data_IF_382632943293
#
_entry.id   IF_382632943293
#
_cell.length_a   1.000
_cell.length_b   1.000
_cell.length_c   1.000
_cell.angle_alpha   90.00
_cell.angle_beta   90.00
_cell.angle_gamma   90.00
#
_symmetry.space_group_name_H-M   'P 1'
#
loop_
_entity.id
_entity.type
_entity.pdbx_description
1 polymer ?
#
# COMPACT_ATOMS: atom_id res chain seq x y z
N UNK A 1 16.27 8.18 -1.21
CA UNK A 1 15.50 8.15 -0.62
C UNK A 1 14.68 7.44 -1.67
N UNK A 2 13.71 6.46 -1.77
CA UNK A 2 12.86 6.66 -3.39
C UNK A 2 11.78 5.94 -2.46
N UNK A 3 10.64 6.76 -3.03
CA UNK A 3 9.12 6.96 -2.70
C UNK A 3 8.40 6.43 -3.98
N UNK A 4 7.23 5.41 -3.57
CA UNK A 4 6.22 4.79 -4.71
C UNK A 4 5.01 4.94 -4.28
N UNK A 5 4.19 5.79 -5.12
CA UNK A 5 3.19 5.96 -4.81
C UNK A 5 2.36 5.19 -5.58
N UNK A 6 1.26 4.67 -5.17
CA UNK A 6 0.47 3.08 -5.40
C UNK A 6 -1.30 3.82 -5.62
N UNK A 7 -1.53 4.77 -7.00
CA UNK A 7 -2.60 5.46 -6.57
C UNK A 7 -3.90 4.31 -7.28
N UNK A 8 -4.63 4.00 -6.90
CA UNK A 8 -6.22 3.35 -6.57
C UNK A 8 -7.47 3.76 -6.79
N UNK A 9 -7.21 5.25 -6.82
CA UNK A 9 -8.83 6.14 -7.29
C UNK A 9 -8.62 6.32 -8.99
N UNK A 10 -10.26 5.88 -9.64
CA UNK A 10 -10.04 5.99 -10.56
C UNK A 10 -9.76 7.09 -11.25
N UNK A 11 -9.69 7.19 -12.85
CA UNK A 11 -9.32 8.25 -13.76
C UNK A 11 -9.60 9.79 -13.32
N UNK A 12 -8.78 10.15 -13.37
CA UNK A 12 -9.22 12.18 -13.89
C UNK A 12 -9.53 12.21 -12.43
N UNK A 13 -9.48 12.10 -11.58
CA UNK A 13 -9.29 12.47 -10.28
C UNK A 13 -8.64 13.89 -10.19
N UNK A 14 -8.57 14.70 -10.33
CA UNK A 14 -8.32 16.13 -10.56
C UNK A 14 -7.69 16.74 -8.84
N UNK A 15 -8.20 15.87 -7.51
CA UNK A 15 -7.96 16.57 -6.44
C UNK A 15 -6.73 15.13 -5.84
N UNK A 16 -6.80 14.74 -6.54
CA UNK A 16 -5.96 13.55 -5.99
C UNK A 16 -4.79 13.52 -7.40
N UNK A 17 -4.81 13.80 -8.11
CA UNK A 17 -3.46 14.71 -8.94
C UNK A 17 -2.83 16.03 -8.18
N UNK A 18 -3.64 16.79 -7.50
CA UNK A 18 -2.86 17.52 -7.32
C UNK A 18 -2.50 17.30 -6.60
N UNK A 19 -2.84 16.42 -4.83
CA UNK A 19 -2.73 15.93 -3.78
C UNK A 19 -1.04 14.86 -4.04
N UNK A 20 -1.22 14.23 -5.22
CA UNK A 20 0.19 13.94 -5.66
C UNK A 20 1.22 14.40 -6.18
N UNK A 21 0.77 15.82 -6.66
CA UNK A 21 1.39 16.79 -7.30
C UNK A 21 2.52 17.04 -6.10
N UNK A 22 1.84 18.04 -5.25
CA UNK A 22 2.37 18.73 -3.69
C UNK A 22 3.05 17.75 -3.33
N UNK A 23 2.98 16.05 -3.30
CA UNK A 23 3.13 15.20 -2.14
C UNK A 23 4.69 15.20 -2.90
N UNK A 24 4.86 15.36 -4.02
CA UNK A 24 6.13 14.68 -4.69
C UNK A 24 6.78 15.95 -5.53
N UNK A 25 6.57 17.00 -5.39
CA UNK A 25 6.69 18.84 -5.22
C UNK A 25 8.82 18.73 -5.24
N UNK A 26 9.11 18.45 -4.16
CA UNK A 26 10.12 18.13 -3.17
C UNK A 26 11.13 16.84 -3.19
N UNK A 27 10.56 15.94 -4.14
CA UNK A 27 11.31 14.41 -3.93
C UNK A 27 11.91 14.39 -5.17
N UNK A 28 12.95 14.14 -5.41
CA UNK A 28 13.96 14.07 -6.57
C UNK A 28 13.60 12.52 -7.40
N UNK A 29 13.72 11.49 -6.62
CA UNK A 29 13.56 10.07 -7.00
C UNK A 29 12.22 9.71 -6.57
N UNK A 30 10.74 9.67 -7.38
CA UNK A 30 9.47 9.03 -7.42
C UNK A 30 8.97 7.87 -8.37
N UNK A 31 8.20 7.27 -8.16
CA UNK A 31 7.49 6.49 -9.05
C UNK A 31 6.04 6.36 -8.61
N UNK A 32 5.06 7.05 -9.38
CA UNK A 32 3.99 7.17 -9.80
C UNK A 32 2.95 5.93 -10.22
N UNK A 33 2.58 5.01 -9.92
CA UNK A 33 1.71 3.76 -10.67
C UNK A 33 0.43 3.78 -10.69
N UNK A 34 -0.75 4.23 -11.59
CA UNK A 34 -2.21 4.38 -11.39
C UNK A 34 -2.39 3.07 -11.90
N UNK A 35 -3.08 2.20 -10.63
CA UNK A 35 -4.08 1.19 -10.56
C UNK A 35 -4.63 0.84 -11.54
N UNK A 36 -5.55 1.74 -12.06
CA UNK A 36 -6.76 1.52 -12.81
C UNK A 36 -6.72 1.75 -14.49
N UNK A 37 -5.25 1.90 -14.64
CA UNK A 37 -4.39 1.39 -16.17
C UNK A 37 -3.84 -0.04 -16.20
N UNK A 38 -4.46 -0.66 -15.06
CA UNK A 38 -3.84 -2.10 -14.97
C UNK A 38 -4.21 -3.13 -14.73
N UNK A 39 -4.11 -4.36 -15.69
CA UNK A 39 -4.93 -5.79 -15.59
C UNK A 39 -4.73 -6.02 -14.05
N UNK A 40 -5.37 -5.82 -13.07
CA UNK A 40 -4.66 -7.04 -11.93
C UNK A 40 -6.38 -7.73 -11.52
N UNK A 41 -5.75 -8.42 -11.00
CA UNK A 41 -7.04 -9.86 -10.32
C UNK A 41 -6.67 -9.48 -9.17
N UNK A 42 -8.20 -10.13 -8.56
CA UNK A 42 -8.07 -10.20 -7.27
C UNK A 42 -6.93 -11.44 -6.48
N UNK A 43 -6.79 -11.38 -5.26
CA UNK A 43 -6.51 -12.43 -4.82
C UNK A 43 -7.13 -13.53 -4.75
N UNK A 44 -6.90 -14.91 -5.54
CA UNK A 44 -7.78 -16.08 -4.91
C UNK A 44 -7.85 -16.88 -3.55
N UNK A 45 -6.68 -16.62 -2.43
CA UNK A 45 -6.10 -17.05 -1.28
C UNK A 45 -5.60 -18.66 -1.59
N UNK A 46 -4.72 -18.44 -2.98
CA UNK A 46 -4.19 -20.12 -3.07
C UNK A 46 -3.20 -20.33 -2.57
N UNK A 47 -2.55 -19.57 -1.94
CA UNK A 47 -1.36 -19.65 -0.52
C UNK A 47 -0.28 -20.03 -1.92
N UNK A 48 0.19 -20.19 -3.14
CA UNK A 48 1.29 -20.80 -3.92
C UNK A 48 2.25 -19.72 -3.75
N UNK A 49 2.17 -18.28 -3.54
CA UNK A 49 3.31 -17.04 -3.18
C UNK A 49 4.24 -17.51 -1.74
N UNK A 50 3.41 -18.14 -0.85
CA UNK A 50 4.04 -18.80 0.18
C UNK A 50 4.25 -19.85 0.52
N UNK A 51 4.33 -20.72 -0.40
CA UNK A 51 4.26 -22.06 -0.36
C UNK A 51 5.04 -23.08 -1.69
N UNK A 52 4.43 -22.81 -3.00
CA UNK A 52 5.23 -23.79 -4.25
C UNK A 52 5.95 -22.28 -4.77
N UNK A 53 5.38 -21.02 -4.98
CA UNK A 53 6.47 -20.26 -6.06
C UNK A 53 6.52 -18.68 -4.68
N UNK A 54 7.62 -18.89 -3.49
CA UNK A 54 7.55 -18.27 -2.53
C UNK A 54 8.13 -17.02 -2.81
N UNK A 55 7.40 -16.17 -2.73
CA UNK A 55 7.87 -14.21 -3.43
C UNK A 55 7.28 -14.16 -4.47
N UNK A 56 6.35 -15.23 -5.10
CA UNK A 56 5.89 -14.72 -6.44
C UNK A 56 4.04 -15.10 -6.40
N UNK A 57 3.37 -14.25 -7.16
CA UNK A 57 2.08 -14.82 -7.12
C UNK A 57 2.48 -15.31 -8.80
N UNK A 58 1.04 -16.43 -8.71
CA UNK A 58 0.54 -17.88 -9.90
C UNK A 58 0.09 -16.85 -10.91
N UNK A 59 -0.62 -16.28 -10.44
CA UNK A 59 -1.34 -14.79 -11.16
C UNK A 59 -0.30 -14.07 -12.17
N UNK A 60 -0.66 -14.13 -13.45
CA UNK A 60 0.17 -13.68 -14.27
C UNK A 60 -0.11 -12.43 -14.80
N UNK A 61 -0.22 -11.38 -14.52
CA UNK A 61 -0.83 -9.99 -14.92
C UNK A 61 0.13 -8.79 -14.01
N UNK A 62 -0.58 -7.59 -14.30
CA UNK A 62 0.14 -6.47 -14.33
C UNK A 62 0.77 -6.11 -12.85
N UNK A 63 0.48 -6.77 -11.65
CA UNK A 63 0.74 -6.55 -10.56
C UNK A 63 2.00 -6.65 -9.94
N UNK A 64 2.84 -7.86 -10.88
CA UNK A 64 3.91 -8.17 -11.19
C UNK A 64 4.96 -7.35 -10.65
N UNK A 65 4.81 -6.05 -11.23
CA UNK A 65 5.46 -4.76 -11.58
C UNK A 65 5.20 -3.70 -10.72
N UNK A 66 4.09 -3.98 -10.02
CA UNK A 66 3.92 -2.91 -8.73
C UNK A 66 4.30 -3.48 -7.72
N UNK A 67 4.24 -5.11 -7.24
CA UNK A 67 4.80 -6.03 -6.56
C UNK A 67 6.47 -5.73 -6.54
N UNK A 68 7.64 -6.01 -7.89
CA UNK A 68 8.58 -5.33 -7.89
C UNK A 68 9.05 -3.94 -7.29
N UNK A 69 8.56 -2.78 -7.55
CA UNK A 69 8.59 -1.44 -7.57
C UNK A 69 8.40 -1.56 -5.83
N UNK A 70 8.07 -2.61 -5.43
CA UNK A 70 7.47 -2.01 -4.07
C UNK A 70 8.72 -2.68 -3.29
N UNK A 71 8.98 -3.47 -3.64
CA UNK A 71 10.74 -4.10 -2.67
C UNK A 71 11.83 -3.28 -3.38
N UNK A 72 11.63 -2.46 -3.62
CA UNK A 72 13.04 -1.43 -4.26
C UNK A 72 12.73 -0.18 -3.53
N UNK A 73 11.92 0.01 -3.35
CA UNK A 73 11.67 1.90 -2.57
C UNK A 73 12.07 1.17 -1.45
N UNK A 74 11.99 2.60 -0.57
CA UNK A 74 11.89 2.58 0.76
C UNK A 74 10.75 3.37 1.55
N UNK A 75 10.19 3.87 0.74
CA UNK A 75 8.48 4.92 1.06
C UNK A 75 7.58 4.12 -0.07
N UNK A 76 6.77 3.78 0.41
CA UNK A 76 5.39 3.76 0.23
C UNK A 76 3.94 4.63 0.46
N UNK A 77 3.45 5.01 -0.55
CA UNK A 77 2.17 5.78 -0.51
C UNK A 77 1.06 5.38 -1.23
N UNK A 78 0.03 4.82 -0.81
CA UNK A 78 -0.66 4.47 -0.38
C UNK A 78 -2.12 5.41 -1.05
N UNK A 79 -3.01 5.54 -2.34
CA UNK A 79 -4.19 6.53 -2.50
C UNK A 79 -5.13 5.57 -2.55
N UNK A 80 -6.17 5.97 -1.85
CA UNK A 80 -7.48 5.30 -1.80
C UNK A 80 -8.61 6.30 -1.79
N UNK A 81 -9.29 5.78 -2.80
CA UNK A 81 -10.85 6.79 -2.45
C UNK A 81 -11.98 6.03 -1.45
N UNK A 82 -12.26 7.09 -0.63
CA UNK A 82 -13.45 6.14 0.82
C UNK A 82 -14.39 5.98 0.25
N UNK A 83 -15.24 4.70 -0.35
CA UNK A 83 -16.27 4.00 -0.21
C UNK A 83 -17.16 3.09 0.68
N UNK A 84 -17.97 3.61 1.15
CA UNK A 84 -18.73 2.77 2.01
C UNK A 84 -18.41 3.08 3.33
N UNK A 85 -17.44 4.22 3.62
CA UNK A 85 -16.69 4.58 4.77
C UNK A 85 -15.53 3.74 4.98
N UNK A 86 -15.08 3.01 3.84
CA UNK A 86 -13.92 2.19 4.26
C UNK A 86 -13.34 2.22 2.75
N UNK A 87 -12.18 1.75 2.80
CA UNK A 87 -11.05 1.96 1.29
C UNK A 87 -11.46 0.99 0.21
N UNK A 88 -11.25 1.50 -1.15
CA UNK A 88 -12.00 1.05 -2.17
C UNK A 88 -11.59 -0.32 -2.50
N UNK A 89 -12.50 -1.15 -3.21
CA UNK A 89 -12.07 -2.30 -3.82
C UNK A 89 -11.14 -2.43 -4.32
N UNK A 90 -10.76 -1.22 -5.34
CA UNK A 90 -9.06 -1.35 -5.75
C UNK A 90 -8.01 -1.44 -4.62
N UNK A 91 -7.67 -0.35 -3.86
CA UNK A 91 -7.28 -0.48 -2.72
C UNK A 91 -7.34 -1.84 -2.01
N UNK A 92 -8.46 -2.42 -1.60
CA UNK A 92 -8.36 -4.45 -1.16
C UNK A 92 -7.57 -4.98 -1.95
N UNK A 93 -7.85 -4.83 -3.20
CA UNK A 93 -7.15 -5.63 -4.37
C UNK A 93 -5.87 -5.49 -4.30
N UNK A 94 -5.09 -4.93 -4.58
CA UNK A 94 -3.69 -4.29 -4.50
C UNK A 94 -2.97 -4.85 -3.02
N UNK A 95 -3.37 -4.12 -2.11
CA UNK A 95 -2.94 -5.03 -0.36
C UNK A 95 -2.75 -6.55 -0.44
N UNK A 96 -4.46 -6.84 -0.90
CA UNK A 96 -4.01 -8.63 -0.92
C UNK A 96 -3.14 -9.43 -1.60
N UNK A 97 -2.91 -8.46 -2.71
CA UNK A 97 -1.79 -9.04 -3.71
C UNK A 97 -0.30 -8.86 -3.32
N UNK A 98 -0.02 -8.02 -2.12
CA UNK A 98 1.44 -7.61 -1.28
C UNK A 98 1.65 -9.08 -0.62
N UNK A 99 0.91 -10.28 -0.52
CA UNK A 99 0.93 -11.84 0.33
C UNK A 99 2.37 -12.05 0.03
N UNK A 100 2.99 -11.92 -1.28
CA UNK A 100 4.79 -12.24 -1.56
C UNK A 100 5.22 -11.95 -0.60
N UNK A 101 5.36 -10.50 -0.20
CA UNK A 101 6.27 -9.98 0.94
C UNK A 101 6.33 -11.10 2.03
N UNK A 102 5.45 -11.91 2.64
CA UNK A 102 5.22 -12.34 3.75
C UNK A 102 5.97 -14.28 3.55
N UNK A 103 6.09 -14.45 4.32
CA UNK A 103 6.12 -15.91 4.53
C UNK A 103 5.06 -16.75 5.32
N UNK A 104 4.91 -18.14 4.78
CA UNK A 104 3.92 -19.25 5.65
C UNK A 104 3.99 -19.15 7.36
N UNK A 105 5.36 -18.77 7.89
CA UNK A 105 6.12 -18.90 9.06
C UNK A 105 4.79 -17.84 9.98
N UNK A 106 4.26 -18.08 11.05
CA UNK A 106 4.35 -17.32 12.30
C UNK A 106 5.37 -17.32 13.10
N UNK A 107 4.71 -15.78 13.68
CA UNK A 107 5.94 -15.83 15.18
C UNK A 107 4.79 -14.66 15.92
N UNK A 108 4.77 -14.78 17.30
CA UNK A 108 4.51 -13.83 18.42
C UNK A 108 5.19 -12.70 18.84
N UNK A 109 4.85 -11.55 18.13
CA UNK A 109 4.96 -10.05 18.44
C UNK A 109 4.19 -9.07 19.20
N UNK A 110 4.50 -8.27 19.97
CA UNK A 110 3.59 -7.33 20.68
C UNK A 110 2.30 -8.08 20.91
N UNK A 111 1.87 -9.27 21.47
CA UNK A 111 0.55 -9.93 21.76
C UNK A 111 -0.04 -10.08 20.78
N UNK A 112 0.37 -10.10 19.43
CA UNK A 112 -0.21 -10.39 18.14
C UNK A 112 0.68 -11.94 17.78
N UNK A 113 0.01 -12.33 16.80
CA UNK A 113 0.36 -13.64 16.19
C UNK A 113 0.66 -12.71 14.73
N UNK A 114 1.89 -13.00 13.74
CA UNK A 114 1.87 -12.11 12.54
C UNK A 114 2.81 -12.89 11.58
N UNK A 115 2.87 -13.11 10.49
CA UNK A 115 3.40 -13.78 9.51
C UNK A 115 4.99 -12.65 9.33
N UNK A 116 5.66 -13.95 9.46
CA UNK A 116 7.11 -13.81 9.64
C UNK A 116 7.38 -12.95 7.96
N UNK A 117 7.94 -11.92 7.65
CA UNK A 117 8.71 -10.72 6.50
C UNK A 117 9.59 -12.19 6.03
N UNK A 118 9.50 -11.96 4.55
CA UNK A 118 10.25 -12.60 3.77
C UNK A 118 11.65 -12.07 3.23
N UNK A 119 11.49 -10.59 3.21
CA UNK A 119 12.68 -9.71 3.26
C UNK A 119 13.27 -9.08 4.50
N UNK A 120 14.28 -8.45 4.61
CA UNK A 120 15.27 -7.53 5.36
C UNK A 120 14.76 -6.75 5.81
N UNK A 121 14.48 -6.18 4.24
CA UNK A 121 14.16 -4.40 4.19
C UNK A 121 12.53 -4.14 4.89
N UNK A 122 12.59 -3.28 5.37
CA UNK A 122 10.82 -2.88 5.84
C UNK A 122 10.98 -1.56 5.25
N UNK A 123 9.60 -1.65 4.60
CA UNK A 123 9.08 0.01 4.26
C UNK A 123 7.88 0.79 4.74
N UNK A 124 8.25 1.66 4.98
CA UNK A 124 7.08 2.61 5.61
C UNK A 124 6.40 3.22 4.82
N UNK A 125 5.35 3.00 4.94
CA UNK A 125 3.92 2.53 4.43
C UNK A 125 2.93 3.81 4.90
N UNK A 126 2.18 4.61 3.97
CA UNK A 126 1.44 5.70 4.05
C UNK A 126 0.23 6.11 3.23
N UNK A 127 -1.06 6.50 3.97
CA UNK A 127 -2.15 6.19 3.46
C UNK A 127 -3.00 7.40 3.28
N UNK A 128 -3.24 7.98 1.67
CA UNK A 128 -3.45 9.06 1.32
C UNK A 128 -4.95 8.65 1.09
N UNK A 129 -6.06 9.89 1.78
CA UNK A 129 -7.46 9.26 1.30
C UNK A 129 -8.12 10.28 1.09
N UNK A 130 -8.87 10.29 0.49
CA UNK A 130 -10.00 10.95 -0.38
C UNK A 130 -11.79 10.71 -0.30
N UNK A 131 -12.45 11.34 0.85
CA UNK A 131 -13.70 11.19 1.00
C UNK A 131 -13.86 11.39 2.69
N UNK A 132 -15.10 11.07 2.96
CA UNK A 132 -15.11 11.08 5.05
C UNK A 132 -14.96 9.88 5.60
N UNK A 133 -14.51 9.78 6.63
CA UNK A 133 -14.62 8.53 7.37
C UNK A 133 -14.28 9.01 8.55
N UNK A 134 -14.35 8.08 10.09
CA UNK A 134 -13.37 7.93 11.00
C UNK A 134 -12.20 7.69 10.89
N UNK A 135 -11.00 8.13 11.13
CA UNK A 135 -9.78 8.16 10.78
C UNK A 135 -9.21 7.86 11.87
N UNK A 136 -9.95 7.20 12.91
CA UNK A 136 -9.18 6.83 13.91
C UNK A 136 -9.23 4.92 14.02
N UNK A 137 -10.64 4.51 13.37
CA UNK A 137 -10.47 3.35 12.77
C UNK A 137 -9.77 2.87 11.49
N UNK A 138 -9.91 3.63 10.52
CA UNK A 138 -8.98 3.42 9.09
C UNK A 138 -7.63 3.65 9.91
N UNK A 139 -6.94 4.29 10.69
CA UNK A 139 -5.49 4.63 11.01
C UNK A 139 -5.35 2.78 11.90
N UNK A 140 -5.83 2.44 12.53
CA UNK A 140 -5.95 1.24 13.12
C UNK A 140 -5.77 0.04 12.61
N UNK A 141 -6.58 -0.11 11.58
CA UNK A 141 -6.68 -1.31 10.54
C UNK A 141 -5.62 -0.76 9.80
N UNK A 142 -5.49 0.18 8.96
CA UNK A 142 -3.87 0.40 8.49
C UNK A 142 -2.46 -0.11 9.50
N UNK A 143 -2.56 -0.06 10.20
CA UNK A 143 -1.42 -0.06 11.23
C UNK A 143 -1.17 -1.89 11.32
N UNK A 144 -2.55 -2.25 11.29
CA UNK A 144 -2.91 -4.07 11.82
C UNK A 144 -2.15 -4.58 9.80
N UNK A 145 -3.22 -4.21 9.63
CA UNK A 145 -2.72 -4.14 7.70
C UNK A 145 -1.34 -4.41 7.34
N UNK A 146 -0.81 -3.06 7.73
CA UNK A 146 0.35 -3.41 7.38
C UNK A 146 1.46 -4.13 8.41
N UNK A 147 1.52 -4.36 9.64
CA UNK A 147 2.56 -4.83 10.47
C UNK A 147 2.21 -6.45 10.22
N UNK A 148 1.03 -6.97 9.64
CA UNK A 148 1.10 -8.00 9.24
C UNK A 148 1.43 -8.64 7.74
N UNK A 149 1.85 -7.41 6.76
CA UNK A 149 2.59 -7.89 5.71
C UNK A 149 4.19 -7.28 6.07
N UNK A 150 4.26 -7.43 7.43
CA UNK A 150 5.72 -7.22 7.86
C UNK A 150 6.29 -5.61 7.05
N UNK A 151 5.01 -4.45 7.01
CA UNK A 151 5.93 -3.09 7.15
C UNK A 151 5.09 -2.26 7.78
N UNK A 152 5.77 -0.94 8.14
CA UNK A 152 5.33 0.03 9.07
C UNK A 152 4.58 1.16 8.53
N UNK A 153 3.75 1.07 8.96
CA UNK A 153 2.89 2.14 8.90
C UNK A 153 2.89 3.13 10.04
N UNK A 154 2.66 4.33 8.72
CA UNK A 154 3.41 5.69 9.13
C UNK A 154 1.56 6.75 9.45
N UNK A 155 1.25 6.01 9.19
CA UNK A 155 -0.39 6.93 9.35
C UNK A 155 -0.86 7.68 8.05
N UNK A 156 -2.20 7.97 8.58
CA UNK A 156 -3.15 7.98 7.43
C UNK A 156 -3.44 9.54 7.33
N UNK A 157 -3.69 10.14 6.11
CA UNK A 157 -3.90 11.46 6.45
C UNK A 157 -5.02 11.60 4.64
N UNK A 158 -5.86 12.54 5.13
CA UNK A 158 -6.60 13.10 3.81
C UNK A 158 -5.93 13.80 2.94
N UNK A 159 -6.24 13.88 1.54
CA UNK A 159 -6.01 14.53 0.27
C UNK A 159 -5.98 16.13 0.78
N UNK A 160 -7.04 16.40 1.73
CA UNK A 160 -6.97 17.52 1.87
C UNK A 160 -6.41 18.55 3.03
N UNK A 161 -5.44 17.48 3.72
CA UNK A 161 -4.68 17.67 4.78
C UNK A 161 -2.93 18.03 4.27
N UNK A 162 -3.04 18.96 3.45
CA UNK A 162 -1.84 19.22 2.68
C UNK A 162 -0.79 19.38 3.56
N UNK A 163 -0.61 19.98 4.91
CA UNK A 163 0.48 20.14 5.96
C UNK A 163 0.55 18.93 6.74
N UNK A 164 -0.39 17.78 7.18
CA UNK A 164 -0.03 16.46 7.60
C UNK A 164 0.73 15.73 6.90
N UNK A 165 0.68 15.80 5.36
CA UNK A 165 1.00 14.54 4.80
C UNK A 165 2.26 15.26 3.90
N UNK A 166 2.87 16.10 3.90
CA UNK A 166 4.03 17.21 3.53
C UNK A 166 4.90 16.56 4.90
N UNK A 167 4.50 16.05 5.97
CA UNK A 167 5.48 16.26 7.33
C UNK A 167 5.97 14.42 6.98
N UNK A 168 5.79 13.82 5.99
CA UNK A 168 5.26 12.18 5.64
C UNK A 168 6.79 12.08 5.33
N UNK A 169 7.50 12.94 4.55
CA UNK A 169 9.15 12.13 4.19
C UNK A 169 10.06 13.35 3.90
N UNK A 170 9.74 14.52 5.43
CA UNK A 170 10.97 14.82 5.97
C UNK A 170 11.34 14.03 7.17
#
# INVERSE_FOLDING_TARGET
MSLLIINTVDENNIEVENAISELTKNIEEYKVINTFNLNISHCTGCGECMLSTPGKCCINDDFEDVLKASLICDDIVFVSEMKMNFISANMVKVIQRLFPLITIFSCYKNGEIRHVPRYEKTHNCFLLYRGNLDKTLLNDWFNLCMSHLGLTAKGVFSIYDVEGYKCILQ
#
